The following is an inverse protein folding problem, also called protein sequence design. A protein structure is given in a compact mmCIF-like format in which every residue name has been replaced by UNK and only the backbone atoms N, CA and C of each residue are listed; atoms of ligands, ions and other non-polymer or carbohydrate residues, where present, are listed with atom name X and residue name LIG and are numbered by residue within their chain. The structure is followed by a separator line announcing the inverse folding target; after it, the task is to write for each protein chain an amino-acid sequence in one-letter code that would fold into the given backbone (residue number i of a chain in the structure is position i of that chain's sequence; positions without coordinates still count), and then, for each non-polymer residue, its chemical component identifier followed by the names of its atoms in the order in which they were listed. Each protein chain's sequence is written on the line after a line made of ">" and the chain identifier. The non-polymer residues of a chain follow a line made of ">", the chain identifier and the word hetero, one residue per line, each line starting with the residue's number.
data_IF_266854524065
#
_entry.id   IF_266854524065
#
_cell.length_a   1.000
_cell.length_b   1.000
_cell.length_c   1.000
_cell.angle_alpha   90.00
_cell.angle_beta   90.00
_cell.angle_gamma   90.00
#
_symmetry.space_group_name_H-M   'P 1'
#
loop_
_entity.id
_entity.type
_entity.pdbx_description
1 polymer ?
#
# COMPACT_ATOMS: atom_id res chain seq x y z
N UNK A 1 -0.75 4.27 -19.92
CA UNK A 1 0.58 4.07 -19.64
C UNK A 1 0.67 3.66 -18.51
N UNK A 2 1.74 4.06 -17.65
CA UNK A 2 2.49 3.67 -16.53
C UNK A 2 1.89 2.71 -15.38
N UNK A 3 0.63 2.05 -15.54
CA UNK A 3 -0.26 1.43 -15.03
C UNK A 3 -0.09 -0.20 -15.80
N UNK A 4 -0.24 0.25 -16.71
CA UNK A 4 -0.39 -0.96 -17.72
C UNK A 4 1.24 -1.39 -17.93
N UNK A 5 2.31 -0.55 -17.49
CA UNK A 5 3.67 -0.89 -17.83
C UNK A 5 4.03 -1.75 -16.62
N UNK A 6 3.73 -0.96 -15.38
CA UNK A 6 4.04 -1.22 -13.91
C UNK A 6 3.42 -2.89 -14.26
N UNK A 7 2.08 -2.99 -14.27
CA UNK A 7 1.72 -4.37 -13.82
C UNK A 7 2.37 -5.24 -15.15
N UNK A 8 2.46 -4.96 -16.39
CA UNK A 8 3.09 -6.04 -17.00
C UNK A 8 4.75 -6.34 -16.63
N UNK A 9 5.27 -5.29 -16.26
CA UNK A 9 6.76 -5.45 -16.05
C UNK A 9 6.59 -6.48 -14.66
N UNK A 10 5.92 -6.65 -13.70
CA UNK A 10 6.34 -7.12 -12.27
C UNK A 10 5.04 -8.10 -12.01
N UNK A 11 3.94 -7.95 -12.64
CA UNK A 11 2.98 -9.32 -12.44
C UNK A 11 2.69 -9.66 -13.64
N UNK A 12 2.87 -9.91 -14.42
CA UNK A 12 2.55 -10.62 -15.65
C UNK A 12 3.14 -12.24 -15.73
N UNK A 13 2.21 -12.80 -14.60
CA UNK A 13 2.15 -14.21 -14.20
C UNK A 13 0.77 -14.39 -13.17
N UNK A 14 0.91 -15.51 -12.62
CA UNK A 14 -0.42 -15.78 -12.29
C UNK A 14 0.16 -16.44 -10.42
N UNK A 15 1.59 -16.11 -10.06
CA UNK A 15 1.89 -16.80 -8.79
C UNK A 15 1.33 -15.86 -7.44
N UNK A 16 0.94 -16.59 -6.62
CA UNK A 16 -0.02 -15.66 -5.69
C UNK A 16 1.13 -14.73 -4.93
N UNK A 17 0.53 -13.85 -4.18
CA UNK A 17 1.08 -12.44 -3.87
C UNK A 17 0.77 -12.40 -2.41
N UNK A 18 1.52 -12.37 -1.39
CA UNK A 18 1.35 -11.39 -0.08
C UNK A 18 0.82 -10.01 0.03
N UNK A 19 -0.56 -9.90 -0.08
CA UNK A 19 -0.54 -8.60 0.32
C UNK A 19 -0.04 -7.70 1.09
N UNK A 20 0.09 -6.32 0.70
CA UNK A 20 -0.09 -5.18 1.72
C UNK A 20 -0.49 -4.08 1.82
N UNK A 21 -1.77 -3.96 2.67
CA UNK A 21 -2.70 -3.07 2.28
C UNK A 21 -2.12 -1.70 3.50
N UNK A 22 -2.03 -0.92 2.24
CA UNK A 22 -2.47 0.28 2.47
C UNK A 22 -3.61 1.33 3.15
N UNK A 23 -3.97 2.12 3.29
CA UNK A 23 -5.00 3.14 4.12
C UNK A 23 -6.09 3.25 2.28
N UNK A 24 -5.73 4.26 1.91
CA UNK A 24 -6.05 4.68 0.45
C UNK A 24 -5.44 5.83 0.22
N UNK A 25 -4.90 5.55 -1.65
CA UNK A 25 -4.30 6.40 -2.23
C UNK A 25 -4.49 8.23 -1.52
N UNK A 26 -3.12 8.70 -1.59
CA UNK A 26 -3.17 9.97 -0.85
C UNK A 26 -2.88 10.79 -2.72
N UNK A 27 -3.06 12.20 -3.02
CA UNK A 27 -3.62 13.47 -3.82
C UNK A 27 -1.75 13.12 -4.41
N UNK A 28 -0.96 12.53 -3.78
CA UNK A 28 0.77 13.30 -4.45
C UNK A 28 1.36 12.02 -4.91
N UNK A 29 1.12 10.66 -4.39
CA UNK A 29 1.86 9.47 -4.88
C UNK A 29 0.89 8.71 -5.97
N UNK A 30 0.13 7.79 -4.70
CA UNK A 30 -0.93 6.96 -6.34
C UNK A 30 -2.15 7.98 -6.89
N UNK A 31 -2.32 8.84 -6.40
CA UNK A 31 -3.14 9.72 -7.09
C UNK A 31 -2.77 10.33 -8.44
N UNK A 32 -1.28 10.70 -8.38
CA UNK A 32 -0.74 10.98 -9.73
C UNK A 32 -0.58 9.59 -10.72
N UNK A 33 0.50 8.67 -9.80
CA UNK A 33 0.81 7.62 -10.87
C UNK A 33 0.01 6.31 -11.30
N UNK A 34 -1.34 6.39 -10.69
CA UNK A 34 -1.92 5.02 -10.19
C UNK A 34 -1.46 3.73 -9.41
N UNK A 35 0.07 4.01 -8.81
CA UNK A 35 0.55 2.59 -8.14
C UNK A 35 0.61 3.18 -6.94
N UNK A 36 0.02 2.18 -6.16
CA UNK A 36 0.46 2.54 -4.75
C UNK A 36 1.89 2.51 -4.40
N UNK A 37 1.48 3.83 -3.45
CA UNK A 37 3.18 4.36 -2.77
C UNK A 37 4.37 4.36 -3.33
N UNK A 38 4.01 4.52 -5.09
CA UNK A 38 5.04 5.08 -5.78
C UNK A 38 4.69 6.22 -6.69
N UNK A 39 5.68 7.11 -6.01
CA UNK A 39 5.63 8.49 -6.87
C UNK A 39 6.52 8.92 -7.90
N UNK A 40 6.30 9.63 -8.78
CA UNK A 40 7.13 9.79 -9.99
C UNK A 40 8.65 9.38 -10.01
N UNK A 41 9.51 9.82 -9.13
CA UNK A 41 10.50 9.73 -9.15
C UNK A 41 11.35 8.36 -8.84
N UNK A 42 10.20 8.23 -7.98
CA UNK A 42 10.38 6.29 -7.47
C UNK A 42 10.11 5.65 -8.48
N UNK A 43 9.23 5.81 -9.44
CA UNK A 43 9.30 4.51 -10.66
C UNK A 43 9.69 4.67 -11.44
N UNK A 44 10.60 6.05 -12.13
CA UNK A 44 11.92 6.16 -12.56
C UNK A 44 12.86 5.44 -12.53
N UNK A 45 13.72 5.56 -10.72
CA UNK A 45 14.61 5.40 -10.13
C UNK A 45 14.64 3.65 -9.66
N UNK A 46 13.44 3.21 -9.14
CA UNK A 46 13.79 2.25 -8.39
C UNK A 46 13.09 0.97 -9.68
N UNK A 47 11.76 1.24 -10.68
CA UNK A 47 11.37 0.12 -11.30
C UNK A 47 11.65 0.77 -12.91
N UNK A 48 12.40 1.57 -13.19
CA UNK A 48 12.93 1.49 -14.30
C UNK A 48 11.79 2.03 -15.44
N UNK A 49 10.63 2.59 -14.77
CA UNK A 49 9.28 2.87 -16.10
C UNK A 49 9.39 4.17 -16.04
N UNK A 50 9.90 5.36 -16.91
CA UNK A 50 9.80 6.65 -17.03
C UNK A 50 8.54 7.07 -17.51
N UNK A 51 8.75 8.62 -16.77
CA UNK A 51 7.56 9.53 -16.73
C UNK A 51 7.88 10.67 -16.72
N UNK A 52 7.22 11.54 -17.54
CA UNK A 52 6.97 12.85 -16.94
C UNK A 52 6.14 13.83 -16.21
N UNK A 53 5.99 13.36 -15.36
CA UNK A 53 5.41 13.98 -13.81
C UNK A 53 6.09 14.57 -13.06
N UNK A 54 6.16 15.46 -12.45
CA UNK A 54 6.59 16.37 -11.85
C UNK A 54 6.79 15.40 -10.22
N UNK A 55 8.07 15.59 -9.84
CA UNK A 55 8.39 15.02 -8.49
C UNK A 55 6.81 15.19 -7.30
N UNK A 56 6.95 14.60 -5.97
CA UNK A 56 5.98 15.21 -5.37
C UNK A 56 6.87 14.35 -3.81
N UNK A 57 6.39 15.06 -2.52
CA UNK A 57 7.25 14.73 -1.47
C UNK A 57 6.25 13.53 -0.74
N UNK A 58 6.13 13.02 -1.21
CA UNK A 58 5.10 11.71 -0.37
C UNK A 58 5.93 10.80 0.26
N UNK A 59 6.18 11.19 1.82
CA UNK A 59 7.01 10.55 2.22
C UNK A 59 6.80 9.06 2.82
N UNK A 60 5.34 8.25 2.41
CA UNK A 60 4.76 6.80 2.49
C UNK A 60 5.83 6.40 1.33
N UNK A 61 5.66 6.88 0.08
CA UNK A 61 6.44 6.12 -1.40
C UNK A 61 8.44 6.27 -0.41
N UNK A 62 8.33 7.00 -0.50
CA UNK A 62 10.19 7.30 0.34
C UNK A 62 10.31 6.13 0.97
N UNK A 63 10.29 5.92 2.30
CA UNK A 63 9.73 4.94 3.20
C UNK A 63 9.84 3.48 1.99
N UNK A 64 8.45 3.26 1.75
CA UNK A 64 8.23 2.01 0.67
C UNK A 64 9.55 1.76 -0.22
N UNK A 65 10.54 2.88 -1.07
CA UNK A 65 11.26 2.22 -1.49
C UNK A 65 12.59 2.20 -0.71
N UNK A 66 12.87 2.53 -0.03
CA UNK A 66 13.89 1.96 1.36
C UNK A 66 13.76 0.47 1.46
N UNK A 67 12.49 0.21 1.70
CA UNK A 67 12.46 -1.38 2.13
C UNK A 67 12.39 -1.83 0.90
N UNK A 68 11.65 -1.41 0.04
CA UNK A 68 12.09 -2.62 -1.64
C UNK A 68 13.18 -2.60 -2.15
N UNK A 69 14.39 -1.71 -1.77
CA UNK A 69 15.57 -1.60 -2.07
C UNK A 69 16.43 -2.82 -1.18
N UNK A 70 16.09 -2.58 0.38
CA UNK A 70 16.56 -3.63 1.16
C UNK A 70 15.99 -4.82 1.44
N UNK A 71 14.96 -5.32 0.72
CA UNK A 71 14.55 -6.37 0.46
C UNK A 71 15.26 -6.92 -0.94
N UNK A 72 15.59 -6.66 -2.08
CA UNK A 72 16.13 -7.29 -3.02
C UNK A 72 16.24 -6.46 -4.21
N UNK A 73 15.31 -5.30 -4.46
CA UNK A 73 15.32 -4.80 -5.18
C UNK A 73 13.68 -4.97 -5.72
N UNK A 74 13.32 -3.93 -6.76
CA UNK A 74 11.54 -3.86 -6.99
C UNK A 74 11.39 -5.51 -7.90
N UNK A 75 11.97 -5.78 -8.31
CA UNK A 75 11.62 -7.39 -9.24
C UNK A 75 11.43 -8.59 -8.01
N UNK A 76 12.39 -8.48 -7.39
CA UNK A 76 11.87 -9.25 -6.04
C UNK A 76 11.08 -8.95 -5.24
N UNK A 77 10.75 -8.25 -4.97
CA UNK A 77 9.55 -7.19 -3.56
C UNK A 77 8.44 -7.47 -4.72
N UNK A 78 8.16 -7.20 -5.73
CA UNK A 78 6.93 -7.39 -6.44
C UNK A 78 6.57 -8.71 -7.15
N UNK A 79 7.57 -10.08 -6.96
CA UNK A 79 7.55 -11.05 -7.34
C UNK A 79 7.17 -12.02 -6.11
N UNK A 80 6.68 -11.49 -4.98
CA UNK A 80 6.30 -11.86 -3.72
C UNK A 80 5.13 -11.05 -3.30
N UNK A 81 5.08 -9.70 -2.97
CA UNK A 81 3.99 -9.10 -2.82
C UNK A 81 3.20 -7.61 -3.81
N UNK A 82 1.68 -7.80 -3.38
CA UNK A 82 0.97 -7.04 -3.87
C UNK A 82 0.96 -5.79 -3.08
N UNK A 83 1.33 -4.84 -3.76
CA UNK A 83 1.11 -3.52 -2.66
C UNK A 83 -0.52 -2.67 -3.20
N UNK A 84 -1.21 -2.56 -2.42
CA UNK A 84 -2.00 -1.90 -2.69
C UNK A 84 -2.85 -1.21 -1.21
N UNK A 85 -4.28 -0.68 -1.07
CA UNK A 85 -4.69 -0.43 0.02
C UNK A 85 -6.61 -0.96 -0.25
N UNK A 86 -6.79 -0.16 1.02
CA UNK A 86 -8.74 -1.12 1.65
C UNK A 86 -8.84 -0.58 0.70
N UNK A 87 -8.73 0.72 0.59
CA UNK A 87 -9.77 1.94 -0.27
C UNK A 87 -9.35 1.86 -1.51
N UNK A 88 -9.60 1.71 -2.88
CA UNK A 88 -8.83 1.94 -4.12
C UNK A 88 -8.40 3.55 -4.59
N UNK A 89 -9.13 4.60 -4.01
CA UNK A 89 -9.22 5.91 -4.64
C UNK A 89 -9.01 6.68 -3.83
N UNK A 90 -8.48 7.97 -4.37
CA UNK A 90 -7.86 9.01 -3.16
C UNK A 90 -9.06 10.03 -3.01
N UNK A 91 -9.29 10.11 -1.64
CA UNK A 91 -9.99 11.10 -1.27
C UNK A 91 -9.81 12.30 -0.62
N UNK A 92 -10.42 13.44 -1.14
CA UNK A 92 -9.75 14.27 -0.58
C UNK A 92 -11.08 15.31 0.22
N UNK A 93 -11.09 16.38 0.63
CA UNK A 93 -11.99 17.19 1.93
C UNK A 93 -11.82 18.77 1.73
N UNK A 94 -12.70 19.39 1.18
CA UNK A 94 -12.30 20.79 1.48
C UNK A 94 -12.22 21.72 2.94
N UNK A 95 -10.79 22.29 2.95
CA UNK A 95 -10.75 23.00 4.11
C UNK A 95 -11.05 24.48 3.94
N UNK A 96 -11.26 24.55 5.22
CA UNK A 96 -11.32 26.09 6.15
C UNK A 96 -10.19 26.93 5.28
N UNK A 97 -9.15 26.28 4.70
CA UNK A 97 -7.90 27.29 3.84
C UNK A 97 -8.03 27.63 2.19
N UNK A 98 -9.29 26.77 1.39
CA UNK A 98 -9.43 26.67 0.25
C UNK A 98 -8.64 25.87 -0.26
N UNK A 99 -7.67 25.01 0.13
CA UNK A 99 -7.36 24.18 -0.34
C UNK A 99 -7.57 22.74 0.24
N UNK A 100 -8.11 21.58 -1.03
CA UNK A 100 -8.39 20.08 -0.41
C UNK A 100 -7.36 19.53 0.56
N UNK A 101 -7.83 18.69 1.53
CA UNK A 101 -6.84 18.09 2.00
C UNK A 101 -6.83 16.75 1.92
N UNK A 102 -5.61 15.47 2.16
CA UNK A 102 -6.28 14.35 2.00
C UNK A 102 -6.93 14.20 3.13
N UNK A 103 -7.45 12.94 2.42
CA UNK A 103 -8.70 12.17 3.47
C UNK A 103 -8.71 10.91 3.78
N UNK A 104 -8.88 9.89 5.06
CA UNK A 104 -9.19 8.68 4.87
C UNK A 104 -10.31 8.17 5.16
N UNK A 105 -10.57 6.80 4.20
CA UNK A 105 -11.97 6.49 4.30
C UNK A 105 -12.44 6.51 5.63
N UNK A 106 -11.77 6.47 7.04
CA UNK A 106 -11.82 5.67 8.10
C UNK A 106 -12.20 6.97 8.98
N UNK A 107 -11.90 8.55 8.38
CA UNK A 107 -12.26 9.84 8.97
C UNK A 107 -13.20 10.31 9.57
N UNK A 108 -14.26 9.72 9.32
CA UNK A 108 -15.51 9.60 9.97
C UNK A 108 -16.16 8.03 9.29
N UNK A 109 -17.39 7.93 10.48
CA UNK A 109 -18.35 6.79 10.29
C UNK A 109 -19.21 7.05 9.07
N UNK A 110 -19.81 7.71 8.67
CA UNK A 110 -20.64 8.61 7.64
C UNK A 110 -19.89 7.88 6.12
N UNK A 111 -18.51 8.54 5.91
CA UNK A 111 -17.63 8.21 4.84
C UNK A 111 -17.64 6.92 4.83
N UNK A 112 -16.79 6.18 6.05
CA UNK A 112 -16.47 4.33 6.69
C UNK A 112 -17.95 3.99 5.76
N UNK A 113 -18.62 4.06 6.54
CA UNK A 113 -19.93 2.74 5.71
C UNK A 113 -20.34 3.13 4.76
N UNK A 114 -20.59 4.42 4.24
CA UNK A 114 -20.35 4.80 2.52
C UNK A 114 -19.57 3.77 1.39
N UNK A 115 -18.85 3.63 2.00
CA UNK A 115 -17.35 2.91 1.53
C UNK A 115 -17.42 1.74 1.69
N UNK A 116 -18.20 1.27 2.67
CA UNK A 116 -17.57 0.00 3.20
C UNK A 116 -17.74 -1.42 1.71
N UNK A 117 -18.64 -1.23 1.84
CA UNK A 117 -19.22 -2.61 0.20
C UNK A 117 -18.22 -2.11 -0.36
N UNK A 118 -17.46 -0.78 -1.11
CA UNK A 118 -16.92 -0.52 -2.75
C UNK A 118 -15.49 -1.03 -1.61
N UNK A 119 -15.10 -0.89 -0.76
CA UNK A 119 -13.96 -1.87 0.15
C UNK A 119 -13.94 -3.24 0.07
N UNK A 120 -14.96 -3.68 0.26
CA UNK A 120 -15.42 -5.29 0.08
C UNK A 120 -15.55 -5.93 -1.06
N UNK A 121 -15.63 -4.92 -1.78
CA UNK A 121 -15.42 -5.31 -3.24
C UNK A 121 -14.08 -5.27 -3.93
N UNK A 122 -13.31 -4.63 -3.73
CA UNK A 122 -11.94 -4.40 -4.17
C UNK A 122 -11.07 -4.97 -3.94
N UNK A 123 -11.10 -5.36 -2.39
CA UNK A 123 -10.70 -6.75 -1.51
C UNK A 123 -10.73 -8.08 -2.54
N UNK A 124 -12.22 -8.04 -2.87
CA UNK A 124 -12.59 -9.58 -3.39
C UNK A 124 -11.99 -9.79 -4.64
N UNK A 125 -12.09 -8.24 -5.46
CA UNK A 125 -11.43 -8.14 -6.83
C UNK A 125 -9.79 -8.49 -7.09
N UNK A 126 -9.39 -7.87 -5.83
CA UNK A 126 -7.91 -8.31 -5.94
C UNK A 126 -7.17 -9.36 -5.51
N UNK A 127 -7.79 -9.91 -4.47
CA UNK A 127 -7.66 -11.61 -4.11
C UNK A 127 -7.57 -12.53 -5.14
N UNK A 128 -9.08 -12.39 -6.10
CA UNK A 128 -8.90 -12.89 -7.52
C UNK A 128 -7.53 -12.87 -8.80
N UNK A 129 -6.56 -12.28 -8.35
CA UNK A 129 -5.60 -11.64 -9.35
C UNK A 129 -4.05 -13.03 -8.82
N UNK A 130 -4.59 -13.68 -8.05
CA UNK A 130 -3.86 -14.47 -6.92
C UNK A 130 -2.94 -14.05 -5.67
N UNK A 131 -3.56 -14.82 -5.02
CA UNK A 131 -3.19 -13.71 -3.34
C UNK A 131 -2.54 -14.85 -2.69
N UNK A 132 -1.82 -14.76 -1.75
CA UNK A 132 -1.64 -15.98 -0.54
C UNK A 132 -2.72 -15.28 0.40
N UNK A 133 -3.50 -16.47 0.85
CA UNK A 133 -4.67 -16.53 1.56
C UNK A 133 -4.05 -16.23 3.40
N UNK A 134 -2.93 -17.19 3.55
CA UNK A 134 -1.83 -17.48 5.18
C UNK A 134 -2.41 -15.61 5.42
N UNK A 135 -1.47 -14.96 4.56
CA UNK A 135 -1.33 -13.76 5.89
C UNK A 135 -1.51 -12.37 4.91
N UNK A 136 -1.80 -11.69 4.92
CA UNK A 136 -1.91 -9.58 4.87
C UNK A 136 -1.32 -9.15 6.05
N UNK A 137 -0.71 -8.00 5.32
CA UNK A 137 -0.10 -7.09 6.21
C UNK A 137 -0.81 -6.01 5.70
N UNK A 138 -1.13 -5.19 7.15
CA UNK A 138 -1.40 -3.71 6.97
C UNK A 138 -0.59 -3.18 7.28
N UNK A 139 -0.68 -1.87 6.61
CA UNK A 139 0.18 -0.75 7.07
C UNK A 139 -0.80 0.23 8.02
N UNK A 140 -0.58 -0.02 9.06
CA UNK A 140 -1.26 0.92 10.11
C UNK A 140 -1.71 0.52 11.02
N UNK A 141 -1.72 0.86 12.46
CA UNK A 141 -2.73 0.39 13.57
C UNK A 141 -4.43 0.11 13.13
N UNK A 142 -4.61 1.85 12.97
CA UNK A 142 -5.94 1.77 12.56
C UNK A 142 -6.79 0.91 11.17
N UNK A 143 -5.44 0.93 10.55
CA UNK A 143 -5.91 0.46 9.09
C UNK A 143 -6.24 -1.34 9.78
N UNK A 144 -5.42 -1.97 9.99
CA UNK A 144 -5.64 -3.05 10.51
C UNK A 144 -6.69 -3.37 11.35
N UNK A 145 -7.57 -2.79 12.22
CA UNK A 145 -8.92 -2.51 13.00
C UNK A 145 -9.59 -2.93 11.75
N UNK A 146 -9.79 -1.88 10.69
CA UNK A 146 -10.50 -2.19 9.66
C UNK A 146 -10.74 -3.27 8.73
N UNK A 147 -9.07 -3.55 8.35
CA UNK A 147 -8.80 -5.08 7.79
C UNK A 147 -9.34 -6.59 8.40
N UNK A 148 -9.13 -6.03 9.80
CA UNK A 148 -9.53 -7.33 10.70
C UNK A 148 -11.41 -7.60 10.46
N UNK A 149 -11.97 -6.75 10.59
CA UNK A 149 -13.25 -6.29 10.82
C UNK A 149 -13.61 -6.88 9.49
N UNK A 150 -13.27 -6.34 8.50
CA UNK A 150 -13.71 -7.04 6.95
C UNK A 150 -13.05 -8.42 6.75
N UNK A 151 -12.00 -9.29 7.06
CA UNK A 151 -11.83 -10.13 6.96
C UNK A 151 -12.90 -10.78 7.82
N UNK A 152 -13.43 -10.33 9.02
CA UNK A 152 -14.41 -11.59 10.19
C UNK A 152 -15.49 -11.56 9.58
N UNK A 153 -15.92 -10.75 8.37
CA UNK A 153 -16.80 -10.74 7.58
C UNK A 153 -16.88 -11.78 6.47
N UNK A 154 -15.76 -11.86 5.78
CA UNK A 154 -14.90 -12.92 4.53
C UNK A 154 -14.32 -13.30 4.46
N UNK A 155 -13.63 -13.62 5.44
CA UNK A 155 -12.18 -14.73 5.56
C UNK A 155 -11.38 -15.16 4.40
N UNK A 156 -10.76 -13.47 3.58
CA UNK A 156 -10.23 -12.99 2.72
C UNK A 156 -8.74 -13.70 2.88
N UNK A 157 -8.29 -13.65 4.51
CA UNK A 157 -6.79 -14.01 5.00
C UNK A 157 -6.65 -14.69 5.89
N UNK A 158 -5.67 -15.53 6.40
CA UNK A 158 -6.06 -16.42 8.05
C UNK A 158 -5.48 -15.60 8.62
N UNK A 159 -4.21 -15.09 8.25
CA UNK A 159 -3.73 -13.88 9.71
C UNK A 159 -3.37 -12.38 9.18
N UNK A 160 -3.88 -11.25 9.87
CA UNK A 160 -3.52 -9.90 9.71
C UNK A 160 -2.38 -9.70 10.37
N UNK A 161 -1.43 -9.66 9.54
CA UNK A 161 -0.07 -8.65 10.59
C UNK A 161 0.00 -7.30 10.57
N UNK A 162 0.67 -6.75 11.21
CA UNK A 162 0.50 -5.16 11.29
C UNK A 162 2.05 -4.63 11.33
N UNK A 163 1.89 -3.47 10.52
CA UNK A 163 3.32 -2.54 10.46
C UNK A 163 2.54 -0.88 10.45
N UNK A 164 3.61 -0.43 11.19
CA UNK A 164 3.37 1.04 11.13
C UNK A 164 3.45 1.74 9.90
N UNK A 165 2.41 2.52 9.51
CA UNK A 165 2.33 3.16 8.28
C UNK A 165 3.56 3.75 8.05
N UNK A 166 3.75 3.81 6.61
CA UNK A 166 4.99 4.43 5.91
C UNK A 166 5.07 6.13 5.95
N UNK A 167 4.04 6.71 6.30
CA UNK A 167 4.18 8.13 6.41
C UNK A 167 4.58 8.01 8.30
N UNK A 168 3.63 7.34 8.98
CA UNK A 168 3.97 7.66 10.18
C UNK A 168 5.74 7.87 11.11
N UNK A 169 5.98 6.66 10.06
CA UNK A 169 7.51 6.29 10.49
C UNK A 169 8.47 7.44 10.39
N UNK A 170 8.54 8.45 9.01
CA UNK A 170 9.08 9.22 8.20
C UNK A 170 8.85 10.76 9.09
N UNK A 171 7.52 10.76 9.74
CA UNK A 171 6.63 12.09 9.84
C UNK A 171 7.15 11.98 11.51
N UNK A 172 7.22 11.13 12.40
CA UNK A 172 7.08 11.15 13.53
C UNK A 172 7.80 10.60 14.18
N UNK A 173 8.35 9.39 13.51
CA UNK A 173 9.78 8.25 13.96
C UNK A 173 10.80 8.36 13.45
N UNK A 174 11.60 9.62 12.60
CA UNK A 174 12.28 9.34 11.52
C UNK A 174 13.96 9.34 12.19
N UNK A 175 13.86 9.17 13.37
CA UNK A 175 15.45 8.97 14.08
C UNK A 175 15.57 7.45 13.95
N UNK A 176 14.59 6.40 14.22
CA UNK A 176 14.08 5.43 14.82
C UNK A 176 13.77 4.50 13.23
N UNK A 177 14.54 5.08 11.92
CA UNK A 177 13.72 4.65 10.53
C UNK A 177 14.49 3.39 10.07
N UNK A 178 15.91 3.56 10.77
CA UNK A 178 16.57 2.11 10.37
C UNK A 178 15.79 0.83 11.22
N UNK A 179 15.63 0.81 12.45
CA UNK A 179 14.67 -0.08 13.18
C UNK A 179 13.59 -0.18 12.55
N UNK A 180 12.62 0.44 11.77
CA UNK A 180 11.16 0.13 11.27
C UNK A 180 11.35 -0.53 9.78
N UNK A 181 12.73 -0.06 9.10
CA UNK A 181 13.54 -0.71 8.51
C UNK A 181 13.69 -1.91 8.31
N UNK A 182 14.47 -2.58 9.43
CA UNK A 182 15.00 -4.23 9.61
C UNK A 182 13.31 -4.61 10.42
N UNK A 183 12.29 -4.09 10.85
CA UNK A 183 11.30 -4.90 11.31
C UNK A 183 10.90 -4.91 10.05
N UNK A 184 10.24 -4.31 9.14
CA UNK A 184 9.47 -4.22 8.06
C UNK A 184 10.63 -5.53 7.37
N UNK A 185 11.50 -5.75 7.42
CA UNK A 185 12.36 -6.94 6.28
C UNK A 185 11.98 -8.02 7.08
N UNK A 186 11.95 -8.19 8.39
CA UNK A 186 12.09 -9.15 8.73
C UNK A 186 10.40 -9.85 9.12
N UNK A 187 9.62 -8.81 8.99
CA UNK A 187 8.20 -9.20 9.05
C UNK A 187 7.57 -9.91 7.69
N UNK A 188 8.45 -8.89 6.47
CA UNK A 188 8.58 -9.14 5.40
C UNK A 188 8.84 -10.92 4.87
N UNK A 189 9.69 -11.31 5.60
CA UNK A 189 11.05 -12.76 5.48
C UNK A 189 9.79 -13.55 5.90
N UNK A 190 9.07 -13.34 7.54
CA UNK A 190 8.65 -14.28 8.10
C UNK A 190 7.22 -14.37 7.34
N UNK A 191 6.77 -13.63 7.08
CA UNK A 191 5.48 -13.82 6.14
C UNK A 191 5.86 -14.57 4.42
N UNK A 192 6.95 -15.21 3.97
CA UNK A 192 7.39 -15.60 3.43
C UNK A 192 7.64 -17.27 3.54
N UNK A 193 8.27 -17.06 4.42
CA UNK A 193 8.73 -19.00 5.37
C UNK A 193 7.38 -19.72 5.43
N UNK A 194 6.42 -19.12 6.05
CA UNK A 194 5.37 -19.71 5.92
C UNK A 194 4.95 -20.28 4.77
N UNK A 195 5.48 -20.07 3.51
CA UNK A 195 5.40 -20.89 1.82
C UNK A 195 5.66 -21.49 1.50
#
# INVERSE_FOLDING_TARGET
>A
RIVGEFYGKFYADSNPRVFLLGINPGRFGAGVTGIAFSTPQNLRRYCGIDNEFRDTPELSSRFIYQVVEAFGGAREFYSKFFLSSLFPLALTKNSGSGKPVNYNFYDDRATTNALWPFMTDAIRTQTGFGHDRREAISLGRKNADYLRRLNDDRNFFDRIVTLDHPRYILQYKSKDTEQYLDRYIATLHDCLEGV
#
